data_IF_309170740812
#
_entry.id   IF_309170740812
#
_cell.length_a   1.000
_cell.length_b   1.000
_cell.length_c   1.000
_cell.angle_alpha   90.00
_cell.angle_beta   90.00
_cell.angle_gamma   90.00
#
_symmetry.space_group_name_H-M   'P 1'
#
loop_
_entity.id
_entity.type
_entity.pdbx_description
1 polymer ?
#
# COMPACT_ATOMS: atom_id res chain seq x y z
N UNK A 1 -17.07 25.36 -4.96
CA UNK A 1 -18.49 24.52 -5.21
C UNK A 1 -18.27 22.99 -5.82
N UNK A 2 -18.81 22.44 -5.26
CA UNK A 2 -19.13 20.59 -6.24
C UNK A 2 -19.28 21.07 -7.45
N UNK A 3 -19.38 20.26 -8.29
CA UNK A 3 -19.54 20.52 -9.46
C UNK A 3 -20.93 19.82 -9.86
N UNK A 4 -21.23 20.25 -10.89
CA UNK A 4 -23.02 19.99 -11.07
C UNK A 4 -22.96 17.69 -11.71
N UNK A 5 -23.93 17.85 -11.15
CA UNK A 5 -24.33 15.89 -11.22
C UNK A 5 -23.60 15.10 -9.99
N UNK A 6 -23.89 13.69 -10.38
CA UNK A 6 -23.76 12.67 -9.32
C UNK A 6 -22.29 13.04 -9.13
N UNK A 7 -21.48 12.92 -8.34
CA UNK A 7 -20.12 13.05 -7.76
C UNK A 7 -19.65 11.74 -6.73
N UNK A 8 -18.69 10.57 -7.09
CA UNK A 8 -18.13 9.87 -5.98
C UNK A 8 -17.12 10.19 -5.86
N UNK A 9 -16.67 10.26 -4.62
CA UNK A 9 -15.44 10.28 -4.29
C UNK A 9 -14.81 9.01 -2.94
N UNK A 10 -13.44 8.66 -2.74
CA UNK A 10 -12.60 8.11 -2.09
C UNK A 10 -12.22 8.75 -0.78
N UNK A 11 -12.16 8.17 -0.19
CA UNK A 11 -11.39 8.91 1.17
C UNK A 11 -9.53 8.91 1.11
N UNK A 12 -9.14 7.71 0.07
CA UNK A 12 -8.08 6.98 -0.38
C UNK A 12 -8.20 7.01 -1.70
N UNK A 13 -7.59 7.13 -2.63
CA UNK A 13 -7.43 6.24 -4.17
C UNK A 13 -6.46 5.22 -4.37
N UNK A 14 -5.50 5.51 -3.20
CA UNK A 14 -4.58 4.59 -3.74
C UNK A 14 -4.26 4.06 -1.85
N UNK A 15 -3.75 3.01 -1.22
CA UNK A 15 -2.84 2.50 -0.66
C UNK A 15 -2.21 1.05 -0.21
N UNK A 16 -1.01 1.22 0.13
CA UNK A 16 0.00 0.05 0.49
C UNK A 16 -1.11 -0.76 0.84
N UNK A 17 -1.42 -2.06 0.62
CA UNK A 17 -1.61 -3.50 0.78
C UNK A 17 -3.41 -3.17 0.86
N UNK A 18 -3.80 -4.08 1.31
CA UNK A 18 -5.72 -4.17 1.68
C UNK A 18 -6.09 -2.84 2.22
N UNK A 19 -6.65 -2.21 1.61
CA UNK A 19 -7.67 -1.23 2.22
C UNK A 19 -9.21 -1.31 2.46
N UNK A 20 -9.63 -0.03 3.33
CA UNK A 20 -11.05 -0.06 2.63
C UNK A 20 -11.11 1.32 2.69
N UNK A 21 -10.98 2.17 1.25
CA UNK A 21 -11.61 3.26 1.72
C UNK A 21 -13.22 3.39 2.06
N UNK A 22 -13.51 4.99 2.36
CA UNK A 22 -15.00 5.55 2.83
C UNK A 22 -14.99 5.83 1.11
N UNK A 23 -16.57 5.82 1.12
CA UNK A 23 -16.96 6.44 -0.21
C UNK A 23 -17.90 7.45 0.27
N UNK A 24 -18.02 8.69 -0.45
CA UNK A 24 -18.87 9.65 -0.50
C UNK A 24 -19.27 9.95 -2.23
N UNK A 25 -21.01 10.21 -2.00
CA UNK A 25 -21.75 10.82 -3.21
C UNK A 25 -22.32 12.03 -2.85
N UNK A 26 -22.31 12.73 -4.08
CA UNK A 26 -23.19 13.88 -3.62
C UNK A 26 -23.67 14.46 -5.52
N UNK A 27 -24.93 14.75 -4.94
CA UNK A 27 -25.99 15.25 -6.33
C UNK A 27 -25.83 16.71 -6.57
N UNK A 28 -25.45 17.62 -7.38
CA UNK A 28 -25.98 19.07 -7.65
C UNK A 28 -26.64 19.18 -8.95
N UNK A 29 -27.43 19.85 -9.01
CA UNK A 29 -28.29 20.80 -10.43
C UNK A 29 -26.95 21.05 -10.82
N UNK A 30 -27.31 21.44 -12.75
CA UNK A 30 -26.65 22.39 -13.29
C UNK A 30 -26.39 23.58 -12.83
N UNK A 31 -27.29 24.11 -11.76
CA UNK A 31 -26.68 25.65 -10.85
C UNK A 31 -26.02 25.49 -9.63
N UNK A 32 -25.62 24.14 -9.39
CA UNK A 32 -24.77 23.49 -8.27
C UNK A 32 -25.30 23.58 -6.93
N UNK A 33 -27.04 23.92 -7.30
CA UNK A 33 -27.71 23.23 -5.62
C UNK A 33 -27.70 21.95 -5.23
N UNK A 34 -28.08 21.75 -4.36
CA UNK A 34 -28.13 20.25 -3.37
C UNK A 34 -29.44 19.73 -4.13
N UNK A 35 -29.16 18.19 -4.55
CA UNK A 35 -30.67 17.43 -5.01
C UNK A 35 -30.71 16.55 -3.77
N UNK A 36 -31.36 16.79 -3.27
CA UNK A 36 -32.02 15.57 -2.10
C UNK A 36 -32.88 14.42 -2.71
N UNK A 37 -32.78 13.26 -2.05
CA UNK A 37 -33.20 12.26 -2.42
C UNK A 37 -33.50 11.62 -3.39
N UNK A 38 -31.96 12.21 -4.36
CA UNK A 38 -31.76 11.07 -5.46
C UNK A 38 -31.46 9.85 -5.09
N UNK A 39 -32.15 8.69 -5.54
CA UNK A 39 -31.90 7.33 -5.16
C UNK A 39 -30.47 7.05 -6.19
N UNK A 40 -29.65 6.09 -5.53
CA UNK A 40 -28.03 6.26 -5.85
C UNK A 40 -27.71 5.03 -5.70
N UNK A 41 -27.33 3.96 -6.89
CA UNK A 41 -27.06 2.68 -6.86
C UNK A 41 -25.55 2.97 -6.93
N UNK A 42 -24.67 1.99 -6.28
CA UNK A 42 -23.33 2.15 -6.17
C UNK A 42 -22.77 0.45 -6.34
N UNK A 43 -21.85 0.19 -7.23
CA UNK A 43 -21.36 -1.27 -7.37
C UNK A 43 -20.06 -0.75 -8.26
N UNK A 44 -19.44 -2.23 -7.92
CA UNK A 44 -18.00 -1.93 -8.89
C UNK A 44 -17.41 -3.18 -9.30
N UNK A 45 -16.54 -2.90 -10.17
CA UNK A 45 -15.78 -4.30 -10.81
C UNK A 45 -13.80 -3.97 -10.34
N UNK A 46 -13.73 -5.42 -9.83
CA UNK A 46 -12.62 -5.81 -9.60
C UNK A 46 -11.59 -5.89 -10.66
N UNK A 47 -10.62 -5.08 -11.22
CA UNK A 47 -9.77 -5.58 -12.33
C UNK A 47 -9.30 -6.34 -12.54
N UNK A 48 -9.41 -7.58 -13.46
CA UNK A 48 -8.93 -8.32 -13.84
C UNK A 48 -7.71 -9.12 -15.26
N UNK A 49 -7.12 -9.84 -14.91
CA UNK A 49 -6.81 -10.23 -16.26
C UNK A 49 -7.07 -11.20 -16.71
N UNK A 50 -7.55 -11.88 -15.69
CA UNK A 50 -8.56 -13.01 -16.40
C UNK A 50 -9.33 -13.27 -17.80
N UNK A 51 -9.40 -13.91 -18.75
CA UNK A 51 -10.09 -13.89 -20.16
C UNK A 51 -11.58 -13.78 -19.99
N UNK A 52 -12.35 -12.85 -20.01
CA UNK A 52 -13.71 -12.74 -19.80
C UNK A 52 -14.22 -12.21 -18.59
N UNK A 53 -13.40 -12.07 -17.68
CA UNK A 53 -13.75 -10.88 -16.58
C UNK A 53 -13.61 -9.53 -17.21
N UNK A 54 -14.92 -8.96 -17.37
CA UNK A 54 -15.11 -7.27 -17.23
C UNK A 54 -16.17 -6.76 -16.51
N UNK A 55 -15.96 -5.69 -16.39
CA UNK A 55 -17.36 -4.93 -15.86
C UNK A 55 -18.90 -4.79 -17.12
N UNK A 56 -18.22 -4.72 -17.91
CA UNK A 56 -19.35 -4.55 -18.96
C UNK A 56 -19.32 -5.72 -20.27
N UNK A 57 -20.73 -6.56 -20.45
CA UNK A 57 -20.45 -6.85 -21.77
C UNK A 57 -20.83 -5.96 -22.89
N UNK A 58 -21.01 -7.17 -24.12
CA UNK A 58 -21.15 -6.75 -25.27
C UNK A 58 -22.15 -5.59 -25.37
N UNK A 59 -23.16 -5.86 -25.33
CA UNK A 59 -24.26 -4.68 -24.99
C UNK A 59 -24.57 -3.31 -24.06
N UNK A 60 -23.42 -3.13 -23.28
CA UNK A 60 -23.34 -2.53 -21.59
C UNK A 60 -23.96 -2.42 -20.77
N UNK A 61 -24.27 -3.79 -20.85
CA UNK A 61 -24.82 -4.30 -19.50
C UNK A 61 -23.42 -4.69 -18.15
N UNK A 62 -24.01 -4.83 -17.17
CA UNK A 62 -23.17 -5.01 -16.25
C UNK A 62 -22.70 -6.56 -16.27
N UNK A 63 -22.00 -7.08 -16.67
CA UNK A 63 -21.30 -8.26 -16.48
C UNK A 63 -20.35 -8.81 -15.23
N UNK A 64 -19.33 -8.77 -14.49
CA UNK A 64 -18.43 -8.88 -13.59
C UNK A 64 -18.99 -8.45 -12.77
N UNK A 65 -19.42 -7.57 -12.28
CA UNK A 65 -19.70 -6.34 -11.23
C UNK A 65 -20.46 -6.74 -10.37
N UNK A 66 -19.78 -6.06 -9.05
CA UNK A 66 -20.68 -6.56 -7.69
C UNK A 66 -21.19 -5.47 -7.19
N UNK A 67 -22.50 -5.46 -6.29
CA UNK A 67 -22.87 -5.00 -5.32
C UNK A 67 -21.92 -4.44 -4.25
N UNK A 68 -22.42 -2.19 -3.96
CA UNK A 68 -21.47 -1.95 -2.44
C UNK A 68 -22.60 -2.29 -1.61
N UNK A 69 -22.29 -2.67 -0.18
CA UNK A 69 -23.58 -2.79 1.01
C UNK A 69 -24.64 -1.85 0.76
N UNK A 70 -24.49 -1.02 -0.12
CA UNK A 70 -25.79 0.47 -0.33
C UNK A 70 -26.51 -0.39 -1.41
N UNK A 71 -26.24 -1.09 -2.24
CA UNK A 71 -26.95 -1.59 -3.90
C UNK A 71 -27.80 -3.15 -3.35
N UNK A 72 -29.05 -2.69 -3.81
CA UNK A 72 -29.86 -3.93 -3.52
C UNK A 72 -29.56 -4.62 -4.56
N UNK A 73 -30.17 -4.18 -5.73
CA UNK A 73 -30.15 -5.04 -6.93
C UNK A 73 -28.87 -4.04 -7.69
N UNK A 74 -27.34 -5.04 -8.15
CA UNK A 74 -26.56 -4.46 -8.60
C UNK A 74 -27.03 -3.73 -9.89
N UNK A 75 -26.24 -2.22 -10.54
CA UNK A 75 -26.96 -1.67 -11.79
C UNK A 75 -28.03 -1.92 -12.00
N UNK A 76 -28.99 -1.51 -11.40
CA UNK A 76 -30.61 -1.08 -11.09
C UNK A 76 -30.82 -0.58 -9.85
N UNK A 77 -31.99 0.42 -10.30
CA UNK A 77 -32.32 1.47 -9.34
C UNK A 77 -33.79 0.94 -8.69
N UNK A 78 -33.55 0.32 -7.97
CA UNK A 78 -34.61 -0.09 -6.83
C UNK A 78 -35.34 1.12 -6.23
N UNK A 79 -36.90 0.61 -5.39
CA UNK A 79 -37.46 1.62 -4.62
C UNK A 79 -37.05 1.68 -3.65
N UNK A 80 -36.43 0.63 -3.05
CA UNK A 80 -35.73 0.79 -1.86
C UNK A 80 -33.59 1.52 -1.41
N UNK A 81 -33.29 1.78 -2.53
CA UNK A 81 -32.06 2.34 -3.33
C UNK A 81 -31.44 3.45 -1.84
N UNK A 82 -30.81 3.51 -1.35
CA UNK A 82 -29.72 4.80 -0.63
C UNK A 82 -30.10 5.99 -1.31
N UNK A 83 -30.57 6.76 -0.83
CA UNK A 83 -30.75 7.99 -1.23
C UNK A 83 -29.95 9.51 -0.37
N UNK A 84 -29.46 10.14 -1.35
CA UNK A 84 -28.79 11.39 -1.09
C UNK A 84 -29.74 12.64 0.02
N UNK A 85 -28.75 12.64 0.99
CA UNK A 85 -29.64 13.08 2.34
C UNK A 85 -29.96 14.78 1.63
N UNK A 86 -30.63 15.62 2.62
CA UNK A 86 -31.06 16.88 2.72
C UNK A 86 -29.98 18.09 2.28
N UNK A 87 -28.42 17.17 2.02
CA UNK A 87 -27.35 18.08 2.17
C UNK A 87 -26.95 17.49 0.21
N UNK A 88 -27.61 17.07 -0.41
CA UNK A 88 -27.45 16.33 -1.37
C UNK A 88 -26.42 15.41 -1.20
N UNK A 89 -25.90 15.18 -0.15
CA UNK A 89 -24.98 13.92 -0.05
C UNK A 89 -25.23 12.53 0.49
N UNK A 90 -24.21 11.69 -0.07
CA UNK A 90 -24.53 9.81 0.55
C UNK A 90 -23.50 9.36 0.91
N UNK A 91 -23.00 8.47 1.44
CA UNK A 91 -22.28 7.67 1.93
C UNK A 91 -22.64 6.11 1.76
N UNK A 92 -22.05 5.57 0.35
CA UNK A 92 -21.98 4.37 0.15
C UNK A 92 -21.52 3.06 1.22
N UNK A 93 -21.75 2.38 1.43
CA UNK A 93 -21.37 1.48 1.78
C UNK A 93 -20.24 0.43 1.41
N UNK A 94 -19.18 0.48 1.60
CA UNK A 94 -17.94 -0.46 0.63
C UNK A 94 -17.95 -1.58 0.94
N UNK A 95 -18.42 -2.81 -0.15
CA UNK A 95 -18.74 -4.28 0.05
C UNK A 95 -17.59 -5.03 1.04
N UNK A 96 -15.79 -4.52 0.43
CA UNK A 96 -14.74 -5.07 1.53
C UNK A 96 -13.61 -4.07 0.81
N UNK A 97 -12.32 -4.63 1.62
CA UNK A 97 -11.49 -3.65 1.46
C UNK A 97 -11.20 -4.13 -0.28
N UNK A 98 -10.32 -3.15 -0.85
CA UNK A 98 -9.72 -3.29 -2.07
C UNK A 98 -8.52 -3.78 -1.72
N UNK A 99 -7.79 -5.08 -2.46
CA UNK A 99 -7.25 -5.64 -2.19
C UNK A 99 -5.62 -5.69 -3.51
N UNK A 100 -4.89 -5.96 -3.18
CA UNK A 100 -3.69 -6.48 -4.66
C UNK A 100 -4.38 -7.47 -4.99
N UNK A 101 -4.15 -7.76 -6.29
CA UNK A 101 -4.31 -8.86 -7.48
C UNK A 101 -3.87 -10.09 -6.86
N UNK A 102 -2.53 -10.19 -6.06
CA UNK A 102 -1.96 -11.04 -5.33
C UNK A 102 -0.96 -10.34 -3.93
N UNK A 103 -0.03 -10.98 -3.74
CA UNK A 103 0.81 -10.03 -2.74
C UNK A 103 1.59 -9.19 -3.14
N UNK A 104 2.16 -9.47 -4.58
CA UNK A 104 2.70 -8.83 -5.89
C UNK A 104 2.55 -7.65 -7.00
N UNK A 105 0.52 -8.20 -7.11
CA UNK A 105 0.27 -6.93 -8.08
C UNK A 105 -0.31 -6.40 -7.83
N UNK A 106 -0.07 -4.92 -7.93
CA UNK A 106 -1.41 -3.80 -8.07
C UNK A 106 -2.70 -4.41 -8.05
N UNK A 107 -3.32 -4.26 -7.03
CA UNK A 107 -4.94 -4.69 -7.73
C UNK A 107 -5.94 -2.92 -7.71
N UNK A 108 -7.46 -2.85 -8.35
CA UNK A 108 -7.65 -2.01 -8.04
C UNK A 108 -9.47 -2.49 -8.06
N UNK A 109 -10.47 -1.67 -8.02
CA UNK A 109 -11.55 -1.48 -8.19
C UNK A 109 -12.25 -0.78 -8.37
N UNK A 110 -12.93 -1.10 -9.83
CA UNK A 110 -13.37 0.49 -10.51
C UNK A 110 -15.02 0.39 -10.28
N UNK A 111 -15.03 1.84 -8.85
CA UNK A 111 -16.64 2.46 -8.66
C UNK A 111 -17.24 3.08 -9.54
N UNK A 112 -18.55 3.18 -9.61
CA UNK A 112 -19.59 3.02 -10.11
C UNK A 112 -20.82 3.90 -9.37
N UNK A 113 -20.91 5.31 -9.58
CA UNK A 113 -21.89 5.29 -8.76
C UNK A 113 -22.97 5.73 -10.03
N UNK A 114 -24.30 5.86 -9.53
CA UNK A 114 -25.17 6.49 -10.89
C UNK A 114 -26.61 6.37 -10.10
N UNK A 115 -27.60 7.42 -10.94
CA UNK A 115 -29.11 7.61 -10.48
C UNK A 115 -29.80 7.82 -12.04
N UNK A 116 -31.12 7.04 -11.26
CA UNK A 116 -31.96 7.86 -12.46
C UNK A 116 -33.38 7.44 -11.89
N UNK A 117 -34.76 6.72 -12.89
CA UNK A 117 -36.08 6.67 -12.27
C UNK A 117 -35.56 5.57 -12.05
N UNK A 118 -36.67 4.95 -10.49
CA UNK A 118 -36.78 3.84 -10.14
C UNK A 118 -37.28 2.40 -11.11
N UNK A 119 -36.66 1.48 -10.90
CA UNK A 119 -36.92 0.44 -12.38
C UNK A 119 -36.23 0.60 -13.92
N UNK A 120 -35.30 1.37 -13.23
CA UNK A 120 -34.13 1.41 -14.60
C UNK A 120 -32.85 0.68 -14.08
N UNK A 121 -32.38 0.11 -15.59
CA UNK A 121 -31.48 -0.94 -15.17
C UNK A 121 -29.87 -0.07 -15.81
N UNK A 122 -28.83 -0.30 -15.56
CA UNK A 122 -27.74 0.96 -15.99
C UNK A 122 -27.17 -0.01 -16.90
N UNK A 123 -27.08 0.81 -18.27
CA UNK A 123 -26.28 0.32 -19.33
C UNK A 123 -25.02 1.09 -19.51
N UNK A 124 -24.20 0.86 -19.74
CA UNK A 124 -22.87 1.23 -20.05
C UNK A 124 -22.64 2.14 -21.49
N UNK A 125 -23.55 2.14 -22.34
CA UNK A 125 -23.48 2.44 -23.83
C UNK A 125 -24.63 3.67 -23.57
N UNK A 126 -25.77 3.69 -22.75
CA UNK A 126 -26.50 4.54 -22.57
C UNK A 126 -26.56 5.52 -21.61
N UNK A 127 -26.03 5.03 -20.66
CA UNK A 127 -26.15 5.64 -19.27
C UNK A 127 -23.95 6.25 -18.88
N UNK A 128 -23.18 5.01 -19.66
CA UNK A 128 -21.93 5.70 -18.85
C UNK A 128 -21.00 6.47 -20.14
N UNK A 129 -21.78 6.82 -21.77
CA UNK A 129 -20.55 7.99 -22.20
C UNK A 129 -21.77 8.57 -23.05
N UNK A 130 -21.70 9.81 -22.81
CA UNK A 130 -22.22 10.93 -23.71
C UNK A 130 -23.72 11.70 -23.75
N UNK A 131 -24.71 10.49 -23.27
CA UNK A 131 -26.16 10.93 -23.42
C UNK A 131 -26.69 11.21 -21.82
N UNK A 132 -26.11 11.00 -21.08
CA UNK A 132 -26.37 11.52 -19.13
C UNK A 132 -24.87 11.50 -18.07
N UNK A 133 -23.90 12.56 -18.82
CA UNK A 133 -22.94 12.54 -17.89
C UNK A 133 -22.89 13.12 -16.50
N UNK A 134 -23.94 13.87 -16.41
CA UNK A 134 -24.67 14.39 -15.05
C UNK A 134 -24.81 13.11 -13.79
N UNK A 135 -25.61 11.62 -14.47
CA UNK A 135 -26.07 10.72 -13.92
C UNK A 135 -25.13 9.81 -13.32
N UNK A 136 -24.26 9.45 -13.74
CA UNK A 136 -23.12 8.68 -12.94
C UNK A 136 -21.66 9.66 -13.23
N UNK A 137 -20.98 9.02 -11.76
CA UNK A 137 -19.67 9.01 -12.17
C UNK A 137 -18.71 7.72 -11.17
N UNK A 138 -17.68 7.48 -12.04
CA UNK A 138 -16.92 6.57 -12.31
C UNK A 138 -15.45 6.92 -10.93
N UNK A 139 -14.92 6.30 -10.26
CA UNK A 139 -13.42 6.24 -9.41
C UNK A 139 -13.15 4.73 -9.70
N UNK A 140 -11.61 4.57 -9.91
CA UNK A 140 -10.13 3.81 -9.27
C UNK A 140 -9.95 4.02 -8.13
N UNK A 141 -9.89 2.67 -7.51
CA UNK A 141 -9.20 2.80 -6.40
C UNK A 141 -8.13 1.52 -6.43
N UNK A 142 -6.78 2.29 -5.85
CA UNK A 142 -6.26 0.71 -6.46
C UNK A 142 -5.31 0.83 -4.89
N UNK A 143 -5.20 -0.64 -4.62
CA UNK A 143 -4.23 -1.49 -3.41
C UNK A 143 -2.68 -1.74 -4.37
N UNK A 144 -1.83 -1.20 -3.76
CA UNK A 144 -0.65 -2.10 -4.33
C UNK A 144 0.15 -2.75 -3.27
N UNK A 145 0.91 -3.33 -3.51
CA UNK A 145 1.53 -4.82 -3.02
C UNK A 145 1.89 -3.87 -1.63
N UNK A 146 1.47 -5.00 -0.68
CA UNK A 146 2.14 -4.40 0.75
C UNK A 146 3.40 -4.73 1.48
N UNK A 147 3.35 -3.62 2.04
CA UNK A 147 4.76 -4.01 2.85
C UNK A 147 6.09 -4.42 2.29
N UNK A 148 7.36 -3.33 2.14
CA UNK A 148 8.76 -3.81 1.96
C UNK A 148 9.24 -4.73 2.51
N UNK A 149 9.81 -5.94 2.19
CA UNK A 149 10.51 -6.94 2.67
C UNK A 149 12.23 -6.29 2.51
N UNK A 150 12.62 -6.15 3.77
CA UNK A 150 14.29 -5.94 3.42
C UNK A 150 14.71 -7.47 4.43
N UNK A 151 15.74 -7.74 3.05
CA UNK A 151 16.92 -8.67 3.14
C UNK A 151 18.00 -8.36 3.22
N UNK A 152 19.02 -8.39 4.26
CA UNK A 152 20.03 -7.94 4.61
C UNK A 152 21.04 -9.11 4.71
N UNK A 153 22.18 -9.01 3.88
CA UNK A 153 23.47 -9.85 3.79
C UNK A 153 24.50 -9.06 4.33
N UNK A 154 25.41 -9.66 4.79
CA UNK A 154 26.74 -8.79 5.28
C UNK A 154 27.98 -9.79 4.76
N UNK A 155 29.40 -9.31 4.53
CA UNK A 155 30.50 -10.07 3.90
C UNK A 155 31.21 -11.02 5.22
N UNK A 156 30.58 -11.76 5.39
CA UNK A 156 31.44 -12.69 6.31
C UNK A 156 32.56 -13.42 5.69
N UNK A 157 33.53 -13.47 6.47
CA UNK A 157 35.18 -14.71 6.28
C UNK A 157 34.32 -15.76 5.38
N UNK A 158 35.67 -16.21 4.94
CA UNK A 158 35.48 -17.52 4.53
C UNK A 158 35.39 -18.69 5.84
N UNK A 159 34.51 -19.54 5.39
CA UNK A 159 33.99 -20.33 6.83
C UNK A 159 33.55 -20.25 8.15
N UNK A 160 33.01 -18.91 8.05
CA UNK A 160 32.16 -18.30 9.16
C UNK A 160 31.18 -19.18 9.34
N UNK A 161 30.57 -20.01 10.87
CA UNK A 161 29.62 -20.53 11.09
C UNK A 161 27.87 -19.62 10.93
N UNK A 162 27.42 -19.73 9.46
CA UNK A 162 25.98 -19.07 9.34
C UNK A 162 24.89 -19.10 9.60
N UNK A 163 25.30 -20.66 10.36
CA UNK A 163 23.64 -20.79 11.09
C UNK A 163 23.11 -20.51 12.26
N UNK A 164 24.00 -19.33 12.86
CA UNK A 164 23.86 -17.98 14.03
C UNK A 164 23.71 -17.02 13.41
N UNK A 165 22.79 -15.78 13.84
CA UNK A 165 22.87 -14.47 13.90
C UNK A 165 24.11 -13.94 14.05
N UNK A 166 24.79 -14.71 14.84
CA UNK A 166 26.18 -14.24 15.53
C UNK A 166 27.14 -14.37 14.51
N UNK A 167 28.38 -13.50 14.34
CA UNK A 167 29.32 -13.55 13.52
C UNK A 167 30.49 -12.86 13.87
N UNK A 168 31.79 -13.76 13.92
CA UNK A 168 33.01 -13.28 14.52
C UNK A 168 33.97 -13.46 13.56
N UNK A 169 34.51 -11.65 13.77
CA UNK A 169 35.33 -11.44 12.69
C UNK A 169 37.08 -10.68 13.50
N UNK A 170 37.78 -10.77 12.84
CA UNK A 170 39.36 -10.05 13.54
C UNK A 170 39.03 -8.90 13.85
N UNK A 171 39.43 -8.20 15.11
CA UNK A 171 39.87 -6.91 15.26
C UNK A 171 40.37 -5.80 13.56
N UNK A 172 39.39 -4.56 13.80
CA UNK A 172 40.35 -4.18 12.72
C UNK A 172 39.45 -4.12 11.55
N UNK A 173 38.60 -5.39 11.30
CA UNK A 173 37.89 -5.95 9.82
C UNK A 173 37.10 -4.59 9.61
N UNK A 174 36.80 -4.33 8.33
CA UNK A 174 35.30 -3.62 7.93
C UNK A 174 34.29 -4.44 7.20
N UNK A 175 33.36 -4.61 8.39
CA UNK A 175 32.08 -5.49 7.66
C UNK A 175 31.12 -4.58 6.95
N UNK A 176 30.42 -4.96 5.61
CA UNK A 176 29.97 -4.43 5.05
C UNK A 176 28.39 -5.18 4.88
N UNK A 177 27.35 -4.51 5.41
CA UNK A 177 25.85 -5.08 5.21
C UNK A 177 24.85 -4.16 4.21
N UNK A 178 25.00 -5.28 3.45
CA UNK A 178 24.11 -5.08 1.72
C UNK A 178 22.81 -5.71 2.26
N UNK A 179 21.59 -4.51 2.16
CA UNK A 179 20.22 -4.65 2.46
C UNK A 179 19.49 -4.82 1.08
N UNK A 180 18.62 -5.26 0.53
CA UNK A 180 17.82 -5.39 -0.46
C UNK A 180 16.17 -4.85 -0.09
N UNK A 181 16.01 -4.04 -0.27
CA UNK A 181 14.48 -3.52 -0.12
C UNK A 181 13.57 -3.91 -1.10
N UNK A 182 12.69 -4.74 -0.85
CA UNK A 182 12.06 -5.20 -2.36
C UNK A 182 10.27 -5.27 -1.64
N UNK A 183 9.74 -4.44 -2.73
CA UNK A 183 8.19 -4.06 -2.66
C UNK A 183 7.41 -4.80 -2.02
N UNK A 184 7.36 -6.47 -1.89
CA UNK A 184 6.92 -7.77 -1.31
C UNK A 184 8.16 -8.86 -1.16
N UNK A 185 7.31 -9.78 -0.09
CA UNK A 185 8.13 -10.81 0.37
C UNK A 185 7.74 -11.78 -0.94
N UNK A 186 8.29 -12.65 -1.74
CA UNK A 186 8.25 -13.62 -2.85
C UNK A 186 7.96 -13.36 -4.09
N UNK A 187 7.98 -11.96 -4.39
CA UNK A 187 7.88 -11.43 -5.25
C UNK A 187 9.11 -11.56 -6.93
N UNK A 188 10.12 -12.36 -6.51
CA UNK A 188 11.20 -12.24 -7.26
C UNK A 188 11.68 -10.40 -7.40
N UNK A 189 12.90 -10.38 -6.84
CA UNK A 189 13.49 -9.29 -6.65
C UNK A 189 12.87 -7.60 -6.86
N UNK A 190 12.10 -7.08 -7.25
CA UNK A 190 11.91 -6.02 -7.49
C UNK A 190 12.43 -5.07 -6.81
N UNK A 191 12.99 -4.25 -6.98
CA UNK A 191 13.57 -3.24 -6.41
C UNK A 191 12.74 -2.36 -5.83
N UNK A 192 12.74 -2.02 -4.63
CA UNK A 192 11.96 -0.64 -3.82
C UNK A 192 13.52 0.49 -3.56
N UNK A 193 13.35 1.28 -4.48
CA UNK A 193 13.74 2.55 -5.00
C UNK A 193 13.75 3.49 -3.59
N UNK A 194 14.56 4.89 -3.31
CA UNK A 194 13.59 6.08 -2.47
C UNK A 194 13.57 5.37 -0.71
N UNK A 195 13.42 3.93 -0.42
CA UNK A 195 12.82 3.28 1.30
C UNK A 195 13.91 4.06 2.20
N UNK A 196 13.56 4.86 2.60
CA UNK A 196 13.97 4.70 4.03
C UNK A 196 14.34 3.68 4.88
N UNK A 197 15.56 3.52 4.92
CA UNK A 197 16.32 2.86 5.78
C UNK A 197 17.25 3.30 7.11
N UNK A 198 16.53 3.24 8.37
CA UNK A 198 17.65 3.38 9.97
C UNK A 198 18.24 2.17 9.94
N UNK A 199 19.88 2.44 10.10
CA UNK A 199 20.46 1.66 10.93
C UNK A 199 21.21 2.18 12.24
N UNK A 200 21.35 1.04 13.09
CA UNK A 200 21.63 1.31 14.54
C UNK A 200 22.52 0.37 15.12
N UNK A 201 23.56 0.76 15.19
CA UNK A 201 24.72 0.02 16.07
C UNK A 201 25.29 0.26 17.55
N UNK A 202 25.18 -0.50 18.33
CA UNK A 202 25.78 -0.49 19.75
C UNK A 202 26.79 -1.70 19.92
N UNK A 203 27.55 -0.81 19.76
CA UNK A 203 29.15 -1.62 20.31
C UNK A 203 29.07 -2.20 22.08
N UNK A 204 29.52 -3.05 22.18
CA UNK A 204 30.00 -3.27 23.93
C UNK A 204 31.16 -4.67 24.31
N UNK A 205 31.99 -3.75 25.49
CA UNK A 205 33.34 -4.56 25.28
C UNK A 205 32.70 -6.03 26.23
N UNK A 206 32.75 -6.92 25.45
CA UNK A 206 32.16 -7.89 26.03
C UNK A 206 32.72 -8.88 26.99
N UNK A 207 33.94 -9.30 26.71
CA UNK A 207 35.58 -9.91 27.45
C UNK A 207 36.22 -8.50 27.21
N UNK A 208 36.79 -8.62 28.63
CA UNK A 208 37.91 -8.42 28.87
C UNK A 208 38.91 -9.15 29.76
N UNK A 209 40.02 -9.45 29.38
CA UNK A 209 41.22 -10.13 30.04
C UNK A 209 41.96 -9.47 30.85
N UNK A 210 42.19 -8.43 30.95
CA UNK A 210 43.05 -7.05 31.56
C UNK A 210 42.40 -6.77 32.43
N UNK A 211 40.91 -6.25 32.41
CA UNK A 211 39.98 -5.71 33.23
C UNK A 211 39.57 -4.44 33.81
N UNK A 212 40.44 -3.85 32.24
CA UNK A 212 40.04 -2.16 31.78
C UNK A 212 39.10 -1.32 31.29
N UNK A 213 38.12 -2.03 30.65
CA UNK A 213 37.02 -2.13 29.78
C UNK A 213 35.83 -2.86 29.98
N UNK A 214 34.74 -2.05 29.80
CA UNK A 214 33.71 -2.55 29.98
C UNK A 214 32.32 -1.71 29.37
N UNK A 215 31.08 -2.45 29.32
CA UNK A 215 29.95 -1.97 28.60
C UNK A 215 29.86 -1.39 27.06
N UNK A 216 28.74 -0.21 27.32
CA UNK A 216 29.01 0.04 25.90
C UNK A 216 29.86 1.14 25.58
N UNK A 217 30.81 0.98 24.26
CA UNK A 217 32.04 1.61 24.01
C UNK A 217 31.50 2.90 22.57
N UNK A 218 30.87 2.38 22.17
CA UNK A 218 29.86 3.09 20.86
C UNK A 218 28.33 3.15 20.89
N UNK A 219 28.05 4.05 20.18
CA UNK A 219 26.83 3.85 19.45
C UNK A 219 26.57 4.46 18.49
N UNK A 220 26.08 4.03 16.75
CA UNK A 220 25.98 4.77 15.73
C UNK A 220 24.75 4.39 14.99
N UNK A 221 23.93 5.59 14.94
CA UNK A 221 22.90 5.76 14.42
C UNK A 221 22.94 6.10 12.44
N UNK A 222 22.41 5.53 11.73
CA UNK A 222 22.36 6.35 10.51
C UNK A 222 20.57 6.13 9.61
N UNK A 223 20.71 7.16 8.86
CA UNK A 223 19.71 7.50 8.04
C UNK A 223 19.99 7.15 6.85
N UNK A 224 19.73 6.09 5.46
CA UNK A 224 19.90 6.60 4.62
C UNK A 224 18.63 5.47 3.59
N UNK A 225 18.84 6.08 2.14
CA UNK A 225 17.73 5.80 1.30
C UNK A 225 18.44 4.78 0.34
N UNK A 226 17.32 3.99 0.02
CA UNK A 226 17.41 2.71 -1.09
C UNK A 226 17.81 3.47 -2.37
N UNK A 227 19.08 2.78 -3.29
CA UNK A 227 19.01 3.68 -4.84
C UNK A 227 17.77 2.96 -5.76
N UNK A 228 18.32 3.13 -6.93
CA UNK A 228 16.99 2.78 -8.01
C UNK A 228 17.25 1.61 -8.08
N UNK A 229 17.98 0.27 -7.56
CA UNK A 229 17.92 -1.27 -7.27
C UNK A 229 17.55 -1.70 -6.29
N UNK A 230 16.88 -0.90 -5.19
CA UNK A 230 16.44 -1.17 -3.85
C UNK A 230 17.38 -1.65 -3.00
N UNK A 231 18.45 -0.98 -3.16
CA UNK A 231 20.01 -1.76 -2.10
C UNK A 231 20.08 -0.56 -1.62
N UNK A 232 20.40 -0.91 -0.50
CA UNK A 232 21.08 0.18 0.80
C UNK A 232 22.49 -0.42 1.41
N UNK A 233 23.43 -0.17 1.72
CA UNK A 233 24.70 -0.73 2.44
C UNK A 233 25.49 0.51 3.64
N UNK A 234 25.82 -0.33 4.68
CA UNK A 234 26.22 0.03 5.49
C UNK A 234 27.53 -0.63 6.12
N UNK A 235 28.52 0.41 6.64
CA UNK A 235 29.84 -0.43 7.22
C UNK A 235 29.96 -0.13 8.42
N UNK A 236 30.17 -1.69 8.83
CA UNK A 236 30.54 -1.62 10.33
C UNK A 236 32.21 -1.61 10.79
N UNK A 237 32.76 -0.56 10.85
CA UNK A 237 34.45 -0.46 11.15
C UNK A 237 34.95 -1.11 12.38
N UNK A 238 35.42 -2.34 12.24
CA UNK A 238 35.92 -3.22 13.44
C UNK A 238 36.63 -2.23 14.54
N UNK A 239 36.55 -2.32 15.76
CA UNK A 239 37.30 -1.78 16.60
C UNK A 239 38.58 -2.11 16.50
N UNK A 240 39.86 -1.32 17.12
CA UNK A 240 41.16 -1.47 17.51
C UNK A 240 41.82 -2.48 18.08
N UNK A 241 42.34 -3.51 17.52
CA UNK A 241 42.63 -4.60 18.38
C UNK A 241 43.44 -4.10 19.62
N UNK A 242 42.48 -4.93 20.81
CA UNK A 242 43.34 -4.51 22.16
C UNK A 242 44.10 -5.81 22.67
N UNK A 243 45.14 -5.61 23.83
CA UNK A 243 45.94 -6.29 23.87
C UNK A 243 44.97 -7.75 24.80
N UNK A 244 45.04 -9.07 24.56
CA UNK A 244 44.58 -10.30 25.29
C UNK A 244 43.66 -10.74 24.06
N UNK A 245 42.38 -11.83 25.24
CA UNK A 245 41.66 -12.45 24.08
C UNK A 245 40.37 -11.34 24.52
N UNK A 246 40.21 -10.11 24.45
CA UNK A 246 39.24 -9.39 24.42
C UNK A 246 38.21 -9.55 23.43
N UNK A 247 37.33 -9.68 23.67
CA UNK A 247 35.59 -9.67 22.89
C UNK A 247 35.04 -8.30 22.68
N UNK A 248 34.76 -7.98 22.00
CA UNK A 248 33.79 -7.12 21.30
C UNK A 248 32.49 -7.40 20.49
N UNK A 249 31.12 -6.81 21.19
CA UNK A 249 30.43 -7.15 20.37
C UNK A 249 29.71 -6.39 19.86
N UNK A 250 29.19 -6.16 18.39
CA UNK A 250 28.44 -4.62 17.78
C UNK A 250 26.84 -5.60 17.88
N UNK A 251 26.04 -4.92 18.38
CA UNK A 251 24.15 -5.57 17.70
C UNK A 251 23.80 -4.35 17.00
N UNK A 252 23.65 -4.96 15.87
CA UNK A 252 23.01 -4.34 14.73
C UNK A 252 21.19 -4.28 14.60
N UNK A 253 20.61 -3.43 14.67
CA UNK A 253 19.62 -3.26 14.10
C UNK A 253 18.98 -2.17 12.48
N UNK A 254 18.35 -2.93 11.91
CA UNK A 254 18.21 -2.37 10.45
C UNK A 254 16.54 -2.27 10.32
N UNK A 255 16.09 -0.97 10.42
CA UNK A 255 14.61 -0.78 10.28
C UNK A 255 14.13 -0.19 8.89
N UNK A 256 13.47 -0.52 8.12
CA UNK A 256 12.02 0.02 7.51
C UNK A 256 11.72 1.51 7.91
N UNK A 257 12.13 2.47 7.71
CA UNK A 257 11.32 3.68 8.24
C UNK A 257 10.43 4.37 7.49
N UNK A 258 8.89 4.88 7.61
CA UNK A 258 8.35 5.83 6.62
C UNK A 258 8.46 7.26 7.61
N UNK A 259 8.97 8.05 6.48
CA UNK A 259 9.04 9.74 6.89
C UNK A 259 8.21 10.23 6.44
N UNK A 260 6.73 10.76 7.13
CA UNK A 260 5.87 11.87 6.37
C UNK A 260 6.56 12.87 6.79
N UNK A 261 6.45 13.41 5.23
CA UNK A 261 7.30 15.22 5.24
C UNK A 261 5.76 15.92 5.68
#
# INVERSE_FOLDING_TARGET
ARPAGLWLQASAYTNAGAHSPTLSVSDRSATFAVVADTPVDVFYWTTSTTEGNAAWGATGVCDNSLATGGSITKCYIDTGEPQTNAKGNMTPTVAGNVTPLATIYPGSDVFTAWTAAAGTTFDNDLHGETANADDHDTITVGATAAAAQITCTMDTPANTLVSTAAHTVAFGVTTTVSCQAQSAAGAGNVAKALQYVKYENTRVFTTDSTGNQSGTIAEYETLSYTDATGLVTFAIVGPTDTTGTDVVTDSVTITCVTITV
#
